data_IF_669192048882
#
_entry.id   IF_669192048882
#
_cell.length_a   1.000
_cell.length_b   1.000
_cell.length_c   1.000
_cell.angle_alpha   90.00
_cell.angle_beta   90.00
_cell.angle_gamma   90.00
#
_symmetry.space_group_name_H-M   'P 1'
#
loop_
_entity.id
_entity.type
_entity.pdbx_description
1 polymer ?
#
# COMPACT_ATOMS: atom_id res chain seq x y z
N UNK A 1 23.73 -61.11 -18.61
CA UNK A 1 25.30 -61.10 -18.86
C UNK A 1 24.64 -60.79 -20.53
N UNK A 2 25.91 -60.06 -21.57
CA UNK A 2 25.78 -59.61 -23.16
C UNK A 2 25.38 -58.35 -22.86
N UNK A 3 26.29 -56.85 -23.61
CA UNK A 3 27.29 -57.34 -24.41
C UNK A 3 27.46 -55.78 -24.97
N UNK A 4 28.86 -55.77 -25.64
CA UNK A 4 29.12 -54.99 -26.23
C UNK A 4 29.96 -53.27 -26.00
N UNK A 5 30.92 -53.27 -26.10
CA UNK A 5 32.48 -52.45 -26.49
C UNK A 5 31.79 -51.31 -27.69
N UNK A 6 32.07 -50.50 -27.83
CA UNK A 6 33.19 -49.43 -28.36
C UNK A 6 33.29 -48.01 -28.63
N UNK A 7 34.17 -47.46 -28.06
CA UNK A 7 35.42 -46.38 -28.50
C UNK A 7 34.19 -44.92 -28.99
N UNK A 8 33.88 -44.31 -28.93
CA UNK A 8 33.94 -43.08 -29.22
C UNK A 8 35.42 -42.17 -30.04
N UNK A 9 35.57 -41.73 -31.30
CA UNK A 9 36.46 -40.86 -31.60
C UNK A 9 36.21 -39.43 -31.41
N UNK A 10 37.57 -38.77 -31.32
CA UNK A 10 38.14 -37.09 -31.06
C UNK A 10 37.76 -36.73 -32.96
N UNK A 11 37.96 -35.55 -32.44
CA UNK A 11 37.65 -34.50 -33.42
C UNK A 11 36.26 -34.12 -34.27
N UNK A 12 35.78 -33.18 -34.27
CA UNK A 12 35.89 -32.26 -35.26
C UNK A 12 34.73 -31.01 -35.25
N UNK A 13 35.17 -30.06 -35.41
CA UNK A 13 34.68 -28.72 -35.34
C UNK A 13 34.26 -27.85 -35.17
N UNK A 14 35.06 -27.07 -34.66
CA UNK A 14 34.87 -25.71 -33.92
C UNK A 14 33.95 -25.24 -34.56
N UNK A 15 32.80 -24.25 -33.52
CA UNK A 15 31.52 -23.69 -33.74
C UNK A 15 31.97 -22.18 -33.13
N UNK A 16 32.25 -20.76 -34.28
CA UNK A 16 32.66 -19.61 -34.83
C UNK A 16 31.63 -18.90 -33.31
N UNK A 17 32.46 -17.50 -33.04
CA UNK A 17 31.93 -16.69 -31.75
C UNK A 17 30.93 -15.70 -32.12
N UNK A 18 29.49 -16.40 -31.40
CA UNK A 18 28.28 -15.87 -31.50
C UNK A 18 28.61 -13.93 -31.43
N UNK A 19 27.97 -13.66 -32.56
CA UNK A 19 28.39 -11.77 -32.81
C UNK A 19 27.13 -11.41 -31.74
N UNK A 20 27.51 -11.00 -30.59
CA UNK A 20 27.15 -10.07 -29.44
C UNK A 20 26.36 -8.95 -30.01
N UNK A 21 24.67 -9.11 -30.84
CA UNK A 21 23.77 -8.05 -30.58
C UNK A 21 23.46 -7.77 -29.55
N UNK A 22 23.60 -6.16 -29.12
CA UNK A 22 23.22 -5.36 -28.28
C UNK A 22 22.18 -5.53 -28.49
N UNK A 23 21.24 -5.94 -28.41
CA UNK A 23 19.73 -5.75 -28.36
C UNK A 23 19.49 -4.61 -27.63
N UNK A 24 19.53 -2.81 -28.09
CA UNK A 24 19.30 -2.10 -27.66
C UNK A 24 17.67 -1.64 -26.65
N UNK A 25 17.29 -2.31 -25.71
CA UNK A 25 15.94 -2.62 -25.20
C UNK A 25 15.96 -0.87 -24.82
N UNK A 26 15.02 -0.62 -25.70
CA UNK A 26 14.49 0.97 -25.38
C UNK A 26 13.79 1.02 -24.43
N UNK A 27 14.20 1.54 -22.85
CA UNK A 27 13.92 1.25 -21.28
C UNK A 27 12.57 1.76 -21.70
N UNK A 28 11.28 1.00 -21.27
CA UNK A 28 10.08 1.63 -21.49
C UNK A 28 10.14 2.86 -20.21
N UNK A 29 9.78 4.57 -20.87
CA UNK A 29 9.70 5.47 -20.17
C UNK A 29 8.59 5.24 -19.36
N UNK A 30 9.07 5.34 -17.56
CA UNK A 30 7.95 5.34 -16.68
C UNK A 30 7.08 6.12 -16.58
N UNK A 31 5.89 5.92 -16.43
CA UNK A 31 5.02 6.99 -16.63
C UNK A 31 5.05 7.85 -15.70
N UNK A 32 5.96 8.90 -15.62
CA UNK A 32 5.42 9.72 -15.07
C UNK A 32 4.19 10.42 -14.03
N UNK A 33 3.87 9.45 -13.17
CA UNK A 33 2.45 9.92 -12.53
C UNK A 33 2.94 11.20 -11.99
N UNK A 34 2.50 11.59 -12.64
CA UNK A 34 2.46 13.28 -11.95
C UNK A 34 1.74 13.24 -10.66
N UNK A 35 2.15 13.20 -9.59
CA UNK A 35 1.29 13.23 -8.02
C UNK A 35 0.80 14.70 -8.03
N UNK A 36 -0.50 14.85 -8.81
CA UNK A 36 -1.23 16.29 -8.28
C UNK A 36 -1.39 15.54 -6.76
N UNK A 37 -0.66 16.69 -6.52
CA UNK A 37 -0.06 17.25 -4.97
C UNK A 37 -1.76 17.96 -4.77
N UNK A 38 -2.64 17.29 -4.32
CA UNK A 38 -3.95 17.90 -4.10
C UNK A 38 -4.02 18.68 -2.48
N UNK A 39 -4.39 19.91 -2.92
CA UNK A 39 -4.68 20.17 -1.88
C UNK A 39 -4.79 19.71 -0.27
N UNK A 40 -4.08 20.24 0.83
CA UNK A 40 -4.64 18.64 2.08
C UNK A 40 -6.38 19.49 2.25
N UNK A 41 -6.51 20.42 2.23
CA UNK A 41 -8.26 20.78 2.64
C UNK A 41 -9.35 20.07 1.88
N UNK A 42 -8.90 19.92 0.59
CA UNK A 42 -9.45 19.15 -0.35
C UNK A 42 -9.39 17.72 -0.11
N UNK A 43 -8.45 17.18 0.26
CA UNK A 43 -8.04 15.84 0.89
C UNK A 43 -8.69 15.12 2.30
N UNK A 44 -8.64 16.44 3.10
CA UNK A 44 -9.19 16.45 4.29
C UNK A 44 -11.19 16.06 3.65
N UNK A 45 -11.08 17.29 2.98
CA UNK A 45 -12.54 17.18 2.91
C UNK A 45 -13.26 15.89 2.71
N UNK A 46 -12.68 15.44 1.73
CA UNK A 46 -12.71 13.91 0.73
C UNK A 46 -13.06 12.62 1.72
N UNK A 47 -11.96 13.01 2.77
CA UNK A 47 -11.85 12.00 4.01
C UNK A 47 -13.19 11.85 4.59
N UNK A 48 -13.61 13.12 5.33
CA UNK A 48 -14.81 13.52 6.22
C UNK A 48 -16.31 13.06 5.24
N UNK A 49 -16.26 13.43 4.31
CA UNK A 49 -17.29 12.66 3.54
C UNK A 49 -17.13 11.65 3.32
N UNK A 50 -16.40 10.47 2.94
CA UNK A 50 -16.33 9.29 2.44
C UNK A 50 -16.33 8.64 3.82
N UNK A 51 -15.85 8.84 5.15
CA UNK A 51 -15.93 8.33 6.56
C UNK A 51 -17.80 8.15 6.64
N UNK A 52 -18.46 9.13 6.80
CA UNK A 52 -19.58 9.21 6.98
C UNK A 52 -20.16 8.28 6.01
N UNK A 53 -20.27 8.11 4.72
CA UNK A 53 -20.49 7.62 3.28
C UNK A 53 -20.49 6.03 3.64
N UNK A 54 -19.57 5.41 4.38
CA UNK A 54 -19.08 4.27 4.14
C UNK A 54 -19.01 3.36 5.64
N UNK A 55 -18.93 4.17 6.58
CA UNK A 55 -18.66 3.47 8.04
C UNK A 55 -19.99 3.63 8.77
N UNK A 56 -21.11 3.31 8.34
CA UNK A 56 -22.66 3.44 8.49
C UNK A 56 -22.62 2.49 9.63
N UNK A 57 -21.78 1.66 10.31
CA UNK A 57 -21.59 0.61 11.26
C UNK A 57 -21.21 1.52 13.09
N UNK A 58 -20.49 2.42 12.40
CA UNK A 58 -19.93 3.21 13.69
C UNK A 58 -21.04 4.03 14.13
N UNK A 59 -20.53 3.81 15.65
CA UNK A 59 -21.81 5.55 16.43
C UNK A 59 -21.19 6.85 15.82
N UNK A 60 -21.90 7.68 16.22
CA UNK A 60 -21.74 9.23 15.16
C UNK A 60 -20.50 9.64 16.54
N UNK A 61 -20.34 9.18 17.41
CA UNK A 61 -19.43 9.55 18.28
C UNK A 61 -17.49 9.35 17.70
N UNK A 62 -17.50 8.22 16.94
CA UNK A 62 -16.25 7.57 16.49
C UNK A 62 -16.42 7.84 15.05
N UNK A 63 -16.96 8.39 14.57
CA UNK A 63 -17.12 9.29 13.24
C UNK A 63 -16.96 10.52 13.57
N UNK A 64 -17.02 11.37 14.40
CA UNK A 64 -17.06 12.53 14.79
C UNK A 64 -14.94 12.22 15.18
N UNK A 65 -14.77 11.68 15.95
CA UNK A 65 -13.17 11.40 16.47
C UNK A 65 -12.78 11.13 14.95
N UNK A 66 -12.75 10.59 14.17
CA UNK A 66 -12.59 10.16 13.15
C UNK A 66 -12.01 11.72 12.19
N UNK A 67 -13.09 12.35 12.37
CA UNK A 67 -13.04 14.03 11.42
C UNK A 67 -12.16 14.36 12.10
N UNK A 68 -11.96 14.62 13.28
CA UNK A 68 -10.89 15.17 14.09
C UNK A 68 -9.64 14.69 13.78
N UNK A 69 -9.53 13.79 13.48
CA UNK A 69 -8.26 12.81 13.69
C UNK A 69 -7.87 13.29 12.02
N UNK A 70 -8.75 13.70 11.04
CA UNK A 70 -8.36 13.97 9.43
C UNK A 70 -8.22 15.36 9.99
N UNK A 71 -8.65 16.42 10.64
CA UNK A 71 -8.45 17.53 10.69
C UNK A 71 -6.99 17.89 11.15
N UNK A 72 -6.68 17.03 12.28
CA UNK A 72 -5.02 17.27 12.53
C UNK A 72 -3.83 16.71 11.82
N UNK A 73 -4.38 15.52 11.21
CA UNK A 73 -3.52 14.99 10.61
C UNK A 73 -3.62 14.21 9.18
N UNK A 74 -3.39 15.33 8.19
CA UNK A 74 -3.33 15.22 6.53
C UNK A 74 -3.07 13.29 6.03
N UNK A 75 -2.02 12.77 6.71
CA UNK A 75 -1.68 11.96 6.21
C UNK A 75 -2.68 10.82 6.73
N UNK A 76 -3.86 10.59 7.56
CA UNK A 76 -4.49 9.66 7.93
C UNK A 76 -5.50 9.88 7.45
N UNK A 77 -5.98 11.15 6.80
CA UNK A 77 -7.00 11.22 5.58
C UNK A 77 -6.56 10.90 4.66
N UNK A 78 -4.96 10.77 4.07
CA UNK A 78 -4.73 10.14 2.82
C UNK A 78 -4.59 8.71 2.96
N UNK A 79 -4.26 7.92 3.79
CA UNK A 79 -4.11 6.59 3.95
C UNK A 79 -5.73 6.74 3.90
N UNK A 80 -6.48 6.77 5.12
CA UNK A 80 -7.88 6.50 4.71
C UNK A 80 -8.31 6.44 2.99
N UNK A 81 -8.08 7.57 2.42
CA UNK A 81 -8.78 7.66 1.26
C UNK A 81 -8.12 6.60 0.44
N UNK A 82 -6.82 5.96 0.35
CA UNK A 82 -6.21 5.09 -0.05
C UNK A 82 -6.37 3.86 -0.06
N UNK A 83 -7.41 3.24 1.10
CA UNK A 83 -8.19 1.99 1.31
C UNK A 83 -9.45 2.08 0.80
N UNK A 84 -9.19 1.03 -0.40
CA UNK A 84 -10.14 0.72 -1.46
C UNK A 84 -10.76 -0.81 -0.83
N UNK A 85 -10.58 -1.30 -0.53
CA UNK A 85 -10.69 -2.45 0.07
C UNK A 85 -11.32 -2.74 1.33
N UNK A 86 -12.62 -2.68 1.91
CA UNK A 86 -13.89 -3.05 2.54
C UNK A 86 -13.04 -3.47 3.80
N UNK A 87 -12.79 -4.65 4.11
CA UNK A 87 -12.13 -5.33 5.08
C UNK A 87 -11.06 -4.75 5.58
N UNK A 88 -9.88 -3.90 5.02
CA UNK A 88 -8.91 -3.48 5.12
C UNK A 88 -9.48 -2.34 5.80
N UNK A 89 -9.96 -1.16 5.15
CA UNK A 89 -10.40 -0.15 5.91
C UNK A 89 -11.03 -0.21 7.12
N UNK A 90 -12.15 -1.16 7.26
CA UNK A 90 -12.58 -1.44 8.21
C UNK A 90 -11.62 -1.85 9.70
N UNK A 91 -10.85 -3.01 9.46
CA UNK A 91 -9.54 -2.92 10.52
C UNK A 91 -8.99 -2.05 10.59
N UNK A 92 -8.29 -0.89 9.81
CA UNK A 92 -7.75 0.54 10.13
C UNK A 92 -8.32 1.36 10.56
N UNK A 93 -9.57 1.43 10.24
CA UNK A 93 -10.57 2.08 11.33
C UNK A 93 -10.84 1.59 12.93
N UNK A 94 -11.12 0.40 12.89
CA UNK A 94 -11.03 -0.21 14.48
C UNK A 94 -9.73 -0.28 15.17
N UNK A 95 -8.66 -0.18 14.63
CA UNK A 95 -7.38 0.27 15.12
C UNK A 95 -7.70 1.57 15.61
N UNK A 96 -8.00 2.64 14.83
CA UNK A 96 -7.88 4.13 15.24
C UNK A 96 -8.86 4.33 16.74
N UNK A 97 -10.09 3.98 16.27
CA UNK A 97 -11.33 4.15 16.84
C UNK A 97 -11.09 3.53 18.18
N UNK A 98 -10.60 1.99 18.67
CA UNK A 98 -9.56 1.80 20.05
C UNK A 98 -8.53 2.92 20.26
N UNK A 99 -7.51 3.16 19.92
CA UNK A 99 -6.92 4.50 21.12
C UNK A 99 -7.66 6.07 21.12
N UNK A 100 -8.64 6.07 20.19
CA UNK A 100 -9.21 7.03 20.77
C UNK A 100 -10.51 7.14 21.94
N UNK A 101 -10.89 5.17 22.26
CA UNK A 101 -11.29 5.34 23.11
C UNK A 101 -10.19 4.98 24.54
N UNK A 102 -9.00 4.67 24.17
CA UNK A 102 -7.87 4.48 25.75
C UNK A 102 -7.55 6.08 25.87
N UNK A 103 -7.98 6.80 25.18
CA UNK A 103 -7.01 8.59 25.54
C UNK A 103 -8.22 9.13 26.46
N UNK A 104 -9.68 8.50 26.61
CA UNK A 104 -10.44 9.28 27.78
C UNK A 104 -10.03 8.60 28.85
N UNK A 105 -9.71 7.76 29.12
CA UNK A 105 -9.45 6.90 30.63
C UNK A 105 -8.34 7.57 31.48
N UNK A 106 -8.04 8.27 31.13
CA UNK A 106 -6.74 9.27 32.34
C UNK A 106 -7.14 10.69 32.65
N UNK A 107 -7.81 11.17 33.25
CA UNK A 107 -8.68 12.31 33.99
C UNK A 107 -9.15 12.17 35.00
N UNK A 108 -9.02 11.06 36.29
CA UNK A 108 -9.43 11.16 37.98
C UNK A 108 -8.53 10.77 38.50
N UNK A 109 -7.35 11.07 38.86
CA UNK A 109 -6.17 10.95 39.89
C UNK A 109 -5.86 11.74 40.35
N UNK A 110 -6.56 13.19 40.31
CA UNK A 110 -5.78 14.14 41.61
C UNK A 110 -6.51 14.92 42.27
N UNK A 111 -6.55 14.10 42.95
CA UNK A 111 -7.72 14.54 44.81
C UNK A 111 -6.55 14.59 45.23
N UNK A 112 -5.41 15.84 45.28
CA UNK A 112 -5.13 15.95 46.78
C UNK A 112 -5.34 17.60 47.45
#
# INVERSE_FOLDING_TARGET
MCRLKRILPADAVASPPAKRRLTQTSRPESPNVAVIVRDPSVRKTEAMERVQRLETGLSDRYIVALIDLFQEDVSAADVYLTLTREGVRKEWVKARVRHIREEEEVDDDEVL
#
